data_IF_286892621124
#
_entry.id   IF_286892621124
#
_cell.length_a   1.000
_cell.length_b   1.000
_cell.length_c   1.000
_cell.angle_alpha   90.00
_cell.angle_beta   90.00
_cell.angle_gamma   90.00
#
_symmetry.space_group_name_H-M   'P 1'
#
loop_
_entity.id
_entity.type
_entity.pdbx_description
1 polymer ?
#
# COMPACT_ATOMS: atom_id res chain seq x y z
N UNK A 1 10.51 -20.92 -17.02
CA UNK A 1 10.35 -21.22 -15.90
C UNK A 1 9.75 -22.72 -16.36
N UNK A 2 8.79 -22.54 -17.18
CA UNK A 2 7.93 -24.26 -17.88
C UNK A 2 8.93 -25.08 -17.75
N UNK A 3 9.87 -24.57 -18.96
CA UNK A 3 11.04 -25.51 -19.00
C UNK A 3 11.59 -26.34 -18.10
N UNK A 4 12.52 -25.28 -17.40
CA UNK A 4 13.32 -26.12 -16.54
C UNK A 4 12.50 -27.10 -15.63
N UNK A 5 11.04 -26.68 -14.93
CA UNK A 5 9.89 -27.67 -14.46
C UNK A 5 9.63 -28.88 -14.81
N UNK A 6 9.63 -29.60 -15.89
CA UNK A 6 9.11 -29.98 -17.35
C UNK A 6 10.81 -30.49 -17.15
N UNK A 7 11.42 -30.16 -17.43
CA UNK A 7 13.13 -30.86 -16.85
C UNK A 7 13.51 -31.59 -16.01
N UNK A 8 12.54 -31.31 -14.71
CA UNK A 8 13.01 -31.88 -13.08
C UNK A 8 13.79 -30.84 -12.66
N UNK A 9 14.36 -29.58 -13.43
CA UNK A 9 15.22 -28.81 -12.27
C UNK A 9 14.51 -28.45 -10.51
N UNK A 10 13.40 -27.75 -11.28
CA UNK A 10 12.59 -27.73 -10.72
C UNK A 10 11.13 -27.96 -10.12
N UNK A 11 10.54 -28.44 -8.97
CA UNK A 11 9.15 -28.47 -8.71
C UNK A 11 7.71 -27.60 -9.14
N UNK A 12 8.31 -26.51 -8.51
CA UNK A 12 7.60 -25.13 -9.10
C UNK A 12 8.02 -23.98 -9.24
N UNK A 13 7.23 -23.23 -9.63
CA UNK A 13 8.19 -21.72 -9.31
C UNK A 13 7.11 -20.68 -8.94
N UNK A 14 7.35 -19.25 -8.37
CA UNK A 14 6.54 -18.26 -8.15
C UNK A 14 7.20 -16.95 -8.70
N UNK A 15 6.39 -16.15 -8.11
CA UNK A 15 6.62 -14.58 -9.39
C UNK A 15 6.67 -13.54 -7.94
N UNK A 16 7.42 -12.73 -7.18
CA UNK A 16 7.37 -11.49 -6.52
C UNK A 16 7.72 -10.20 -7.06
N UNK A 17 7.20 -9.44 -5.88
CA UNK A 17 7.88 -7.99 -6.67
C UNK A 17 7.54 -7.41 -7.54
N UNK A 18 6.18 -7.86 -8.11
CA UNK A 18 5.38 -7.51 -9.38
C UNK A 18 4.27 -6.86 -9.13
N UNK A 19 3.64 -5.99 -10.11
CA UNK A 19 2.79 -5.67 -9.94
C UNK A 19 1.38 -6.25 -10.36
N UNK A 20 0.11 -6.18 -10.18
CA UNK A 20 -0.98 -6.57 -10.18
C UNK A 20 -1.52 -6.84 -11.74
N UNK A 21 -0.80 -6.25 -12.56
CA UNK A 21 -0.95 -6.14 -14.14
C UNK A 21 0.07 -7.09 -14.37
N UNK A 22 1.69 -7.09 -14.43
CA UNK A 22 2.28 -7.93 -14.83
C UNK A 22 1.78 -9.91 -13.73
N UNK A 23 1.45 -9.36 -12.90
CA UNK A 23 0.82 -10.66 -12.67
C UNK A 23 -0.22 -11.87 -13.40
N UNK A 24 -1.24 -10.41 -13.73
CA UNK A 24 -1.66 -11.15 -14.86
C UNK A 24 -1.45 -11.76 -16.14
N UNK A 25 -0.37 -11.24 -16.58
CA UNK A 25 0.56 -11.53 -17.52
C UNK A 25 1.63 -12.57 -17.22
N UNK A 26 2.30 -12.99 -16.55
CA UNK A 26 2.51 -14.18 -16.10
C UNK A 26 1.64 -15.13 -15.60
N UNK A 27 0.40 -15.45 -15.14
CA UNK A 27 -0.84 -16.09 -15.15
C UNK A 27 -1.35 -16.91 -16.37
N UNK A 28 -1.65 -16.18 -17.76
CA UNK A 28 -1.32 -16.20 -18.72
C UNK A 28 -0.54 -16.82 -19.75
N UNK A 29 0.68 -16.82 -18.87
CA UNK A 29 1.83 -17.41 -20.04
C UNK A 29 2.35 -18.73 -19.17
N UNK A 30 2.30 -19.05 -17.71
CA UNK A 30 2.09 -20.23 -17.49
C UNK A 30 1.76 -20.51 -16.18
N UNK A 31 2.12 -21.71 -15.72
CA UNK A 31 0.85 -22.32 -13.99
C UNK A 31 2.41 -21.65 -13.21
N UNK A 32 2.15 -20.88 -12.57
CA UNK A 32 2.87 -19.62 -11.49
C UNK A 32 2.16 -20.45 -10.56
N UNK A 33 3.03 -21.26 -9.52
CA UNK A 33 2.63 -21.93 -8.00
C UNK A 33 2.45 -20.72 -6.65
N UNK A 34 2.77 -19.96 -7.15
CA UNK A 34 3.18 -18.75 -5.92
C UNK A 34 3.31 -17.40 -6.23
N UNK A 35 2.61 -16.39 -5.63
CA UNK A 35 2.96 -15.09 -5.59
C UNK A 35 3.09 -14.94 -3.86
N UNK A 36 4.63 -14.20 -4.26
CA UNK A 36 5.29 -13.65 -2.85
C UNK A 36 5.09 -12.12 -3.21
N UNK A 37 4.17 -11.66 -2.25
CA UNK A 37 3.77 -10.13 -2.27
C UNK A 37 3.97 -9.47 -0.61
N UNK A 38 3.92 -8.03 -0.34
CA UNK A 38 4.25 -7.48 0.50
C UNK A 38 2.48 -7.50 1.39
N UNK A 39 2.28 -7.76 2.25
CA UNK A 39 1.12 -7.63 2.73
C UNK A 39 1.05 -7.67 4.95
N UNK A 40 0.30 -6.61 5.23
CA UNK A 40 0.26 -6.74 6.49
C UNK A 40 -1.09 -5.67 6.89
N UNK A 41 -1.32 -5.22 7.99
CA UNK A 41 -2.43 -4.42 8.03
C UNK A 41 -2.65 -3.28 7.79
N UNK A 42 -1.28 -2.29 7.57
CA UNK A 42 -1.25 -1.32 6.90
C UNK A 42 -0.91 -1.25 5.71
N UNK A 43 -0.61 -2.25 4.98
CA UNK A 43 -0.37 -2.53 3.16
C UNK A 43 -0.81 -3.47 2.81
N UNK A 44 -2.27 -3.79 2.67
CA UNK A 44 -3.36 -4.80 2.19
C UNK A 44 -3.29 -4.77 1.34
N UNK A 45 -3.22 -3.55 0.09
CA UNK A 45 -3.92 -3.05 -1.37
C UNK A 45 -3.73 -3.97 -2.28
N UNK A 46 -2.73 -4.74 -2.89
CA UNK A 46 -2.64 -5.74 -3.76
C UNK A 46 -3.46 -6.76 -3.62
N UNK A 47 -3.10 -7.24 -1.62
CA UNK A 47 -4.32 -8.76 -1.49
C UNK A 47 -5.58 -7.85 -1.92
N UNK A 48 -5.92 -6.80 -1.69
CA UNK A 48 -7.23 -6.25 -1.60
C UNK A 48 -7.88 -6.32 -3.01
N UNK A 49 -6.89 -6.00 -4.39
CA UNK A 49 -6.93 -5.40 -5.53
C UNK A 49 -7.33 -7.41 -6.02
N UNK A 50 -6.42 -8.26 -5.77
CA UNK A 50 -6.34 -9.55 -5.98
C UNK A 50 -7.67 -10.20 -5.61
N UNK A 51 -8.17 -9.59 -4.79
CA UNK A 51 -9.57 -10.26 -3.76
C UNK A 51 -10.27 -9.53 -4.73
N UNK A 52 -10.82 -8.64 -5.02
CA UNK A 52 -11.67 -7.62 -5.30
C UNK A 52 -11.81 -8.46 -7.21
N UNK A 53 -10.37 -8.89 -7.52
CA UNK A 53 -10.78 -9.55 -9.26
C UNK A 53 -11.05 -10.97 -8.81
N UNK A 54 -11.63 -11.44 -7.88
CA UNK A 54 -12.21 -12.34 -7.42
C UNK A 54 -13.88 -12.31 -7.17
N UNK A 55 -13.97 -11.11 -7.02
CA UNK A 55 -15.80 -10.79 -6.68
C UNK A 55 -16.13 -10.07 -8.23
N UNK A 56 -15.43 -9.51 -9.11
CA UNK A 56 -15.67 -9.79 -10.40
C UNK A 56 -15.95 -10.42 -11.76
N UNK A 57 -17.15 -11.60 -11.20
CA UNK A 57 -16.89 -12.54 -12.19
C UNK A 57 -16.61 -12.28 -13.97
N UNK A 58 -16.17 -13.17 -14.24
CA UNK A 58 -16.11 -13.46 -16.54
C UNK A 58 -15.02 -13.44 -16.82
N UNK A 59 -13.92 -13.50 -16.17
CA UNK A 59 -12.38 -13.26 -16.55
C UNK A 59 -11.79 -14.53 -16.41
N UNK A 60 -11.14 -15.42 -17.74
CA UNK A 60 -10.11 -15.97 -17.33
C UNK A 60 -8.77 -15.83 -16.38
N UNK A 61 -8.54 -15.27 -15.53
CA UNK A 61 -7.64 -14.83 -14.97
C UNK A 61 -8.30 -14.58 -13.63
N UNK A 62 -9.30 -14.87 -13.49
CA UNK A 62 -10.24 -15.57 -11.87
C UNK A 62 -9.93 -17.14 -11.37
N UNK A 63 -9.64 -17.31 -12.20
CA UNK A 63 -9.68 -19.34 -12.26
C UNK A 63 -8.61 -19.35 -11.95
N UNK A 64 -7.20 -18.77 -12.78
CA UNK A 64 -5.82 -18.50 -12.42
C UNK A 64 -5.49 -17.75 -11.21
N UNK A 65 -5.94 -16.77 -10.79
CA UNK A 65 -5.79 -16.05 -9.27
C UNK A 65 -6.25 -17.27 -7.90
N UNK A 66 -7.20 -17.92 -8.35
CA UNK A 66 -7.37 -18.77 -7.36
C UNK A 66 -7.10 -20.03 -6.79
N UNK A 67 -6.22 -20.55 -7.86
CA UNK A 67 -5.03 -21.78 -7.93
C UNK A 67 -4.39 -21.17 -7.23
N UNK A 68 -3.52 -19.79 -7.52
CA UNK A 68 -2.28 -19.16 -6.74
C UNK A 68 -2.18 -19.47 -5.34
N UNK A 69 -1.17 -20.11 -4.55
CA UNK A 69 -0.96 -19.82 -3.21
C UNK A 69 -0.28 -18.39 -3.42
N UNK A 70 -0.52 -17.70 -1.86
CA UNK A 70 -0.44 -16.47 -1.73
C UNK A 70 1.20 -16.76 -0.55
N UNK A 71 2.05 -15.58 -0.61
CA UNK A 71 2.88 -15.96 0.37
C UNK A 71 3.54 -14.43 0.92
N UNK A 72 3.05 -13.90 1.77
CA UNK A 72 3.05 -12.66 2.47
C UNK A 72 4.52 -12.42 3.07
N UNK A 73 5.19 -11.62 2.67
CA UNK A 73 5.95 -10.76 3.70
C UNK A 73 6.09 -9.28 3.91
N UNK A 74 7.18 -9.11 4.76
CA UNK A 74 7.03 -7.83 5.78
C UNK A 74 5.53 -7.71 6.54
N UNK A 75 5.71 -8.69 7.11
CA UNK A 75 4.29 -8.93 7.95
C UNK A 75 3.84 -7.85 9.49
N UNK A 76 5.38 -7.64 9.49
CA UNK A 76 4.85 -7.08 11.33
C UNK A 76 5.80 -5.99 10.56
N UNK A 77 5.33 -5.44 9.55
CA UNK A 77 6.45 -4.26 8.76
C UNK A 77 7.72 -3.63 9.44
N UNK A 78 8.36 -4.10 9.14
CA UNK A 78 9.64 -4.47 9.88
C UNK A 78 9.77 -3.85 11.15
N UNK A 79 9.12 -4.93 11.86
CA UNK A 79 8.95 -4.36 13.27
C UNK A 79 7.79 -3.44 13.92
N UNK A 80 7.54 -2.79 12.71
CA UNK A 80 6.69 -1.88 13.47
C UNK A 80 5.10 -1.83 13.68
N UNK A 81 4.62 -3.48 13.36
CA UNK A 81 3.20 -3.82 14.21
C UNK A 81 3.28 -4.80 15.55
N UNK A 82 4.72 -4.68 15.93
CA UNK A 82 4.81 -5.25 16.80
C UNK A 82 4.67 -4.66 18.71
N UNK A 83 4.46 -3.06 18.32
CA UNK A 83 4.66 -2.37 19.49
C UNK A 83 5.62 -2.38 19.81
N UNK A 84 6.73 -2.43 19.78
CA UNK A 84 7.94 -2.15 19.99
C UNK A 84 8.38 -1.05 19.43
N UNK A 85 7.90 -0.74 18.39
CA UNK A 85 8.76 0.78 17.88
C UNK A 85 7.82 1.83 17.57
N UNK A 86 8.05 3.10 18.20
CA UNK A 86 7.25 4.06 19.08
C UNK A 86 7.96 5.65 18.06
N UNK A 87 7.30 6.60 18.51
CA UNK A 87 7.31 7.84 17.49
C UNK A 87 8.77 8.48 18.26
N UNK A 88 9.30 7.75 19.43
CA UNK A 88 10.96 8.64 20.15
C UNK A 88 11.89 7.19 19.60
N UNK A 89 11.52 6.52 19.30
CA UNK A 89 12.92 4.94 18.76
C UNK A 89 13.32 6.16 17.30
N UNK A 90 15.07 5.77 17.33
CA UNK A 90 16.07 6.54 16.69
C UNK A 90 16.47 5.19 16.06
N UNK A 91 16.82 5.19 14.64
CA UNK A 91 17.25 4.29 14.03
C UNK A 91 19.10 4.59 13.60
N UNK A 92 19.54 3.74 13.48
CA UNK A 92 21.41 3.96 13.31
C UNK A 92 21.25 4.55 11.22
N UNK A 93 21.82 5.24 10.89
CA UNK A 93 22.11 5.78 9.55
C UNK A 93 21.62 4.36 8.28
N UNK A 94 23.08 3.56 9.11
CA UNK A 94 22.82 2.34 7.90
C UNK A 94 21.54 1.01 8.34
N UNK A 95 20.38 1.71 9.12
CA UNK A 95 19.35 0.63 8.98
C UNK A 95 18.14 1.59 7.97
N UNK A 96 17.60 0.70 7.57
CA UNK A 96 16.74 1.15 5.88
C UNK A 96 15.51 1.67 6.72
N UNK A 97 15.25 1.56 8.40
CA UNK A 97 13.64 2.19 8.86
C UNK A 97 14.47 4.04 9.02
N UNK A 98 15.68 4.20 8.75
CA UNK A 98 15.88 5.90 8.76
C UNK A 98 15.23 6.49 7.93
N UNK A 99 15.54 5.75 6.60
CA UNK A 99 15.27 6.50 5.34
C UNK A 99 13.51 5.90 4.70
N UNK A 100 13.18 4.73 5.47
CA UNK A 100 11.49 4.46 5.01
C UNK A 100 10.55 5.04 5.55
N UNK A 101 9.50 5.68 4.28
CA UNK A 101 8.57 6.38 4.91
C UNK A 101 7.32 6.12 6.05
N UNK A 102 7.75 4.49 6.11
CA UNK A 102 6.84 4.14 7.25
C UNK A 102 7.37 4.78 8.64
N UNK A 103 8.40 5.66 8.76
CA UNK A 103 8.94 5.49 10.06
C UNK A 103 8.78 7.10 10.10
N UNK A 104 8.67 8.07 9.00
CA UNK A 104 8.63 9.24 9.11
C UNK A 104 7.69 9.94 10.74
N UNK A 105 7.82 10.98 11.13
CA UNK A 105 6.60 11.28 12.44
C UNK A 105 5.72 11.59 12.54
N UNK A 106 5.39 11.68 11.09
CA UNK A 106 3.40 12.13 10.60
C UNK A 106 2.74 10.71 10.54
N UNK A 107 3.45 9.75 9.72
CA UNK A 107 3.12 8.73 9.81
C UNK A 107 2.93 7.64 11.05
N UNK A 108 4.56 7.95 11.38
CA UNK A 108 4.19 7.38 13.57
C UNK A 108 3.10 7.78 13.99
N UNK A 109 2.85 9.08 14.15
CA UNK A 109 1.72 9.41 15.13
C UNK A 109 0.56 8.83 14.28
N UNK A 110 -0.18 8.34 13.60
CA UNK A 110 -1.52 7.53 12.93
C UNK A 110 -1.07 6.07 13.54
N UNK A 111 0.57 5.66 13.48
CA UNK A 111 0.43 4.20 14.04
C UNK A 111 0.24 3.89 15.09
N UNK A 112 0.78 4.80 16.04
CA UNK A 112 0.69 4.73 17.22
C UNK A 112 -1.14 4.69 17.96
N UNK A 113 -2.05 5.04 17.05
CA UNK A 113 -3.35 4.87 17.41
C UNK A 113 -3.57 3.23 16.99
N UNK A 114 -3.12 3.28 15.56
CA UNK A 114 -3.13 1.34 15.54
C UNK A 114 -2.68 0.84 16.23
N UNK A 115 -1.07 1.01 16.79
CA UNK A 115 -0.92 0.06 18.26
C UNK A 115 -1.97 0.04 19.10
N UNK A 116 -2.00 1.02 19.37
CA UNK A 116 -3.09 0.99 20.98
C UNK A 116 -4.10 0.35 20.47
N UNK A 117 -5.05 0.28 19.32
CA UNK A 117 -6.01 -0.91 19.00
C UNK A 117 -5.66 -1.91 19.18
N UNK A 118 -4.44 -2.26 18.57
CA UNK A 118 -4.11 -3.71 18.01
C UNK A 118 -3.62 -4.02 19.31
N UNK A 119 -3.22 -3.47 20.10
CA UNK A 119 -2.29 -3.79 21.98
C UNK A 119 -4.10 -4.08 22.52
N UNK A 120 -5.18 -3.38 22.59
CA UNK A 120 -5.66 -3.76 23.13
C UNK A 120 -7.15 -5.07 22.26
N UNK A 121 -7.05 -5.38 21.18
CA UNK A 121 -7.37 -6.66 20.55
C UNK A 121 -6.36 -8.17 21.46
N UNK A 122 -5.49 -8.06 21.12
CA UNK A 122 -4.49 -8.64 21.64
C UNK A 122 -4.40 -9.16 22.96
N UNK A 123 -4.89 -8.36 24.05
CA UNK A 123 -4.96 -8.22 25.54
C UNK A 123 -6.33 -9.01 25.37
N UNK A 124 -7.05 -9.35 24.72
CA UNK A 124 -8.59 -9.26 24.68
C UNK A 124 -8.46 -11.17 24.10
N UNK A 125 -7.68 -11.28 23.27
CA UNK A 125 -6.89 -12.56 22.48
C UNK A 125 -6.24 -13.46 23.47
N UNK A 126 -5.42 -12.68 24.20
CA UNK A 126 -4.31 -13.37 25.25
C UNK A 126 -3.28 -13.88 24.47
N UNK A 127 -2.79 -12.89 23.48
CA UNK A 127 -1.65 -12.71 22.37
C UNK A 127 -0.78 -11.93 22.51
N UNK A 128 -0.13 -11.90 22.07
CA UNK A 128 1.42 -10.45 21.63
C UNK A 128 0.82 -10.06 20.17
N UNK A 129 1.03 -8.86 20.24
CA UNK A 129 0.63 -7.90 19.04
C UNK A 129 0.78 -8.49 17.63
N UNK A 130 2.29 -9.00 18.17
CA UNK A 130 2.90 -9.65 16.48
C UNK A 130 2.44 -11.59 16.32
N UNK A 131 2.08 -11.63 17.44
CA UNK A 131 0.95 -12.86 17.32
C UNK A 131 -0.09 -12.44 16.41
N UNK A 132 -0.85 -11.33 17.00
CA UNK A 132 -2.24 -10.81 16.08
C UNK A 132 -2.29 -10.46 14.82
N UNK A 133 -1.00 -9.82 14.20
CA UNK A 133 -0.83 -9.12 13.26
C UNK A 133 -0.30 -10.75 12.63
N UNK A 134 0.36 -11.82 12.84
CA UNK A 134 0.87 -12.99 12.30
C UNK A 134 -0.77 -13.88 11.60
N UNK A 135 -1.19 -14.32 13.21
CA UNK A 135 -2.77 -14.66 12.91
C UNK A 135 -3.52 -14.15 11.72
N UNK A 136 -3.84 -12.92 11.96
CA UNK A 136 -4.57 -12.20 10.64
C UNK A 136 -4.42 -12.31 9.29
N UNK A 137 -2.82 -12.06 9.40
CA UNK A 137 -2.43 -12.63 7.83
C UNK A 137 -2.60 -13.75 7.46
N UNK A 138 -2.03 -14.60 8.27
CA UNK A 138 -1.94 -16.50 8.04
C UNK A 138 -4.17 -17.01 7.72
N UNK A 139 -5.17 -16.37 8.24
CA UNK A 139 -6.63 -16.49 8.01
C UNK A 139 -6.91 -15.64 6.55
N UNK A 140 -5.78 -14.92 6.04
CA UNK A 140 -6.76 -14.62 5.28
C UNK A 140 -6.61 -15.52 3.43
N UNK A 141 -7.62 -15.27 2.86
CA UNK A 141 -7.98 -16.11 1.54
C UNK A 141 -6.76 -16.12 0.88
N UNK A 142 -6.62 -17.44 0.45
CA UNK A 142 -5.44 -17.55 -0.72
C UNK A 142 -4.15 -17.58 -0.15
N UNK A 143 -3.86 -17.39 1.42
CA UNK A 143 -2.38 -17.06 1.82
C UNK A 143 -2.22 -18.33 1.92
N UNK A 144 -1.12 -19.12 1.60
CA UNK A 144 -0.66 -20.65 2.11
C UNK A 144 0.43 -20.79 3.31
N UNK A 145 1.55 -19.67 2.93
CA UNK A 145 2.45 -19.55 4.06
C UNK A 145 3.28 -18.26 4.66
N UNK A 146 3.14 -18.12 5.42
CA UNK A 146 3.55 -16.53 5.89
C UNK A 146 5.32 -16.38 6.36
N UNK A 147 5.87 -15.55 5.55
CA UNK A 147 7.22 -15.24 6.02
C UNK A 147 7.28 -14.21 7.21
N UNK A 148 7.96 -14.56 8.19
CA UNK A 148 7.58 -13.96 9.48
C UNK A 148 9.27 -13.37 10.19
N UNK A 149 9.89 -13.56 9.35
CA UNK A 149 11.29 -12.66 9.53
C UNK A 149 11.60 -12.21 10.77
N UNK A 150 12.37 -13.88 11.46
CA UNK A 150 12.29 -13.23 13.16
C UNK A 150 14.23 -13.70 13.11
N UNK A 151 14.91 -12.81 13.65
CA UNK A 151 16.13 -13.07 13.43
C UNK A 151 17.04 -13.43 15.04
N UNK A 152 16.06 -13.91 15.90
CA UNK A 152 16.12 -14.51 17.41
C UNK A 152 15.13 -15.87 17.29
N UNK A 153 15.87 -16.45 18.24
CA UNK A 153 15.06 -18.34 17.86
C UNK A 153 13.48 -17.33 19.29
N UNK A 154 13.86 -16.82 20.23
CA UNK A 154 12.20 -16.59 20.97
C UNK A 154 11.57 -15.66 20.03
N UNK A 155 11.93 -14.98 19.19
CA UNK A 155 10.77 -14.45 18.58
C UNK A 155 10.22 -15.58 17.80
N UNK A 156 10.93 -16.50 16.91
CA UNK A 156 10.64 -17.93 16.26
C UNK A 156 9.61 -18.52 16.82
N UNK A 157 9.95 -18.83 18.07
CA UNK A 157 8.81 -19.13 18.93
C UNK A 157 7.66 -18.87 18.78
N UNK A 158 7.72 -17.46 19.26
CA UNK A 158 6.95 -16.74 19.55
C UNK A 158 5.77 -16.48 18.25
N UNK A 159 6.14 -16.40 17.08
CA UNK A 159 5.98 -16.41 15.90
C UNK A 159 5.09 -17.42 15.72
N UNK A 160 5.92 -18.47 15.75
CA UNK A 160 5.05 -19.76 16.01
C UNK A 160 3.68 -20.23 16.49
N UNK A 161 3.31 -19.61 17.90
CA UNK A 161 1.83 -19.79 18.69
C UNK A 161 1.58 -18.97 17.77
N UNK A 162 1.54 -18.01 16.64
CA UNK A 162 0.38 -17.45 16.12
C UNK A 162 -0.53 -18.41 15.01
N UNK A 163 -0.27 -19.24 14.80
CA UNK A 163 -0.73 -20.74 14.56
C UNK A 163 -2.04 -21.35 15.43
N UNK A 164 -1.75 -21.57 16.82
CA UNK A 164 -2.57 -21.66 17.80
C UNK A 164 -3.82 -20.40 18.23
N UNK A 165 -3.38 -19.11 17.28
CA UNK A 165 -4.58 -18.41 17.77
C UNK A 165 -5.90 -18.65 16.74
N UNK A 166 -6.67 -18.67 17.55
CA UNK A 166 -8.32 -18.99 16.84
C UNK A 166 -9.05 -17.44 16.56
N UNK A 167 -8.63 -16.49 15.70
CA UNK A 167 -9.01 -15.52 15.64
C UNK A 167 -10.57 -14.99 14.82
N UNK A 168 -10.97 -14.83 16.01
CA UNK A 168 -12.51 -14.58 15.10
C UNK A 168 -12.75 -13.92 13.98
N UNK A 169 -13.71 -14.39 13.33
CA UNK A 169 -13.91 -13.52 12.14
C UNK A 169 -14.75 -12.10 12.16
N UNK A 170 -15.06 -12.06 13.70
CA UNK A 170 -15.37 -10.53 14.18
C UNK A 170 -14.46 -9.81 14.73
N UNK A 171 -13.18 -10.50 14.81
CA UNK A 171 -11.76 -9.79 15.20
C UNK A 171 -10.94 -9.24 14.24
N UNK A 172 -11.20 -10.51 13.13
CA UNK A 172 -10.66 -10.15 11.94
C UNK A 172 -11.61 -8.29 11.23
N UNK A 173 -12.81 -8.87 11.17
CA UNK A 173 -13.67 -7.94 11.05
C UNK A 173 -13.59 -6.32 11.45
N UNK A 174 -13.41 -6.72 12.76
CA UNK A 174 -12.78 -5.35 13.60
C UNK A 174 -11.69 -4.67 13.30
N UNK A 175 -10.60 -5.42 12.89
CA UNK A 175 -9.38 -5.08 12.34
C UNK A 175 -9.28 -4.36 10.97
N UNK A 176 -10.09 -4.83 10.31
CA UNK A 176 -10.10 -4.50 8.58
C UNK A 176 -10.92 -3.19 8.67
N UNK A 177 -11.86 -3.17 9.65
CA UNK A 177 -13.11 -1.78 9.71
C UNK A 177 -12.57 -0.68 10.09
N UNK A 178 -11.53 -0.93 11.34
CA UNK A 178 -10.65 0.16 11.89
C UNK A 178 -9.54 0.60 10.54
N UNK A 179 -9.04 -0.05 10.00
CA UNK A 179 -8.32 0.41 9.14
C UNK A 179 -8.76 1.19 7.88
N UNK A 180 -10.02 0.56 7.65
CA UNK A 180 -11.18 1.31 6.27
C UNK A 180 -11.42 2.83 6.63
N UNK A 181 -12.16 2.48 7.96
CA UNK A 181 -12.01 3.72 8.93
C UNK A 181 -10.61 5.05 8.85
N UNK A 182 -9.85 4.28 9.39
CA UNK A 182 -8.46 5.07 9.02
C UNK A 182 -7.92 5.69 7.48
N UNK A 183 -7.91 4.74 6.79
CA UNK A 183 -7.77 5.11 5.07
C UNK A 183 -8.91 6.12 4.70
N UNK A 184 -10.30 6.29 4.83
CA UNK A 184 -11.11 6.93 4.67
C UNK A 184 -10.93 8.01 5.32
N UNK A 185 -10.55 8.79 6.38
CA UNK A 185 -10.41 9.31 7.06
C UNK A 185 -8.85 10.39 6.72
N UNK A 186 -8.39 9.62 6.23
CA UNK A 186 -6.65 9.80 5.26
C UNK A 186 -7.21 10.79 4.27
N UNK A 187 -8.03 9.76 3.33
CA UNK A 187 -7.93 10.48 1.99
C UNK A 187 -9.47 11.25 2.15
N UNK A 188 -10.30 11.70 3.50
CA UNK A 188 -10.58 13.04 3.34
C UNK A 188 -10.46 14.20 3.68
N UNK A 189 -8.80 14.10 4.40
CA UNK A 189 -7.79 14.84 4.55
C UNK A 189 -7.02 15.38 3.68
N UNK A 190 -6.93 14.39 2.75
CA UNK A 190 -6.18 15.12 1.63
C UNK A 190 -7.01 15.73 0.43
N UNK A 191 -7.90 15.24 0.60
CA UNK A 191 -9.51 16.19 -0.28
C UNK A 191 -9.45 17.01 0.19
N UNK A 192 -9.57 17.72 1.50
CA UNK A 192 -9.64 18.96 2.02
C UNK A 192 -8.42 19.77 2.13
N UNK A 193 -7.27 18.79 1.44
CA UNK A 193 -6.19 19.92 1.34
C UNK A 193 -6.18 20.06 -0.08
N UNK A 194 -6.25 19.13 -1.00
CA UNK A 194 -6.14 19.86 -2.25
C UNK A 194 -7.32 20.60 -2.59
N UNK A 195 -8.29 20.31 -2.33
CA UNK A 195 -9.61 21.60 -2.24
C UNK A 195 -9.24 22.92 -1.64
N UNK A 196 -8.11 22.67 -0.73
CA UNK A 196 -7.48 23.71 -0.25
C UNK A 196 -6.24 24.82 -1.48
N UNK A 197 -5.72 23.67 -1.37
CA UNK A 197 -4.54 23.97 -3.11
C UNK A 197 -5.37 24.58 -4.27
N UNK A 198 -6.01 23.93 -4.55
CA UNK A 198 -7.12 23.96 -6.15
C UNK A 198 -7.75 25.25 -5.98
N UNK A 199 -8.53 25.83 -4.58
CA UNK A 199 -8.99 27.08 -4.15
C UNK A 199 -8.09 28.83 -4.82
N UNK A 200 -6.98 27.84 -3.67
CA UNK A 200 -6.07 29.10 -3.29
C UNK A 200 -5.34 29.20 -4.36
N UNK A 201 -4.49 30.65 -4.14
CA UNK A 201 -3.81 31.43 -5.21
C UNK A 201 -2.68 30.46 -5.35
N UNK A 202 -1.75 30.17 -6.80
CA UNK A 202 -0.65 29.68 -6.40
C UNK A 202 0.69 29.98 -5.59
N UNK A 203 1.25 29.41 -4.97
CA UNK A 203 2.02 29.37 -4.26
C UNK A 203 3.52 30.08 -5.00
N UNK A 204 3.97 31.12 -4.65
CA UNK A 204 5.14 31.80 -4.67
C UNK A 204 6.29 31.12 -5.11
N UNK A 205 6.57 29.80 -4.63
CA UNK A 205 7.20 28.85 -4.80
C UNK A 205 6.89 28.17 -5.86
N UNK A 206 7.01 28.30 -6.69
CA UNK A 206 6.66 27.38 -8.04
C UNK A 206 7.27 26.59 -8.51
N UNK A 207 8.14 25.93 -7.74
CA UNK A 207 8.52 24.42 -7.71
C UNK A 207 7.78 23.65 -6.81
N UNK A 208 7.72 24.04 -5.33
CA UNK A 208 6.41 23.29 -4.69
C UNK A 208 5.02 23.44 -5.48
N UNK A 209 4.84 24.44 -6.15
CA UNK A 209 3.64 24.39 -6.20
C UNK A 209 3.42 23.04 -7.60
N UNK A 210 4.60 23.19 -8.15
CA UNK A 210 4.69 22.19 -9.22
C UNK A 210 4.18 20.58 -8.67
N UNK A 211 5.14 20.49 -7.86
CA UNK A 211 5.23 19.11 -6.96
C UNK A 211 3.92 18.56 -6.27
N UNK A 212 3.18 19.88 -5.79
CA UNK A 212 1.83 20.34 -5.00
C UNK A 212 0.48 19.75 -6.20
N UNK A 213 0.88 19.97 -7.43
CA UNK A 213 -0.13 20.05 -8.39
C UNK A 213 0.17 18.04 -8.86
N UNK A 214 1.62 17.81 -9.31
CA UNK A 214 1.66 16.83 -9.51
C UNK A 214 1.24 15.72 -8.65
N UNK A 215 1.12 15.59 -7.75
CA UNK A 215 0.47 14.81 -6.07
C UNK A 215 -0.80 14.84 -6.63
N UNK A 216 -1.74 15.93 -6.93
CA UNK A 216 -3.10 15.71 -6.99
C UNK A 216 -3.62 15.34 -8.25
N UNK A 217 -2.94 15.56 -9.25
CA UNK A 217 -2.81 14.81 -10.81
C UNK A 217 -2.57 12.92 -10.23
N UNK A 218 -1.82 12.54 -9.59
CA UNK A 218 -1.77 10.97 -9.29
C UNK A 218 -2.38 10.41 -8.45
N UNK A 219 -2.80 11.56 -7.00
CA UNK A 219 -4.21 10.66 -6.31
C UNK A 219 -5.98 10.94 -7.11
N UNK A 220 -5.60 11.97 -8.03
CA UNK A 220 -7.21 11.66 -9.19
C UNK A 220 -7.01 10.67 -10.15
N UNK A 221 -5.89 10.39 -10.66
CA UNK A 221 -5.93 9.25 -11.22
C UNK A 221 -5.60 7.99 -10.42
N UNK A 222 -5.02 7.45 -9.51
CA UNK A 222 -5.08 6.44 -8.90
C UNK A 222 -6.69 6.25 -8.37
N UNK A 223 -7.39 7.14 -7.71
CA UNK A 223 -8.77 7.05 -7.40
C UNK A 223 -9.81 7.11 -8.54
N UNK A 224 -9.43 7.17 -10.14
CA UNK A 224 -10.53 6.84 -11.16
C UNK A 224 -10.89 7.85 -11.59
N UNK A 225 -10.51 9.27 -10.74
CA UNK A 225 -10.90 10.32 -11.12
C UNK A 225 -10.70 11.16 -12.79
N UNK A 226 -9.38 11.31 -12.92
CA UNK A 226 -8.84 11.47 -14.00
C UNK A 226 -8.33 10.14 -15.20
N UNK A 227 -8.34 9.95 -16.23
CA UNK A 227 -7.83 8.99 -17.20
C UNK A 227 -6.64 9.19 -17.51
N UNK A 228 -6.03 8.66 -17.86
CA UNK A 228 -4.31 8.50 -18.07
C UNK A 228 -3.53 9.62 -19.07
N UNK A 229 -4.83 9.92 -19.59
CA UNK A 229 -4.26 10.95 -21.09
C UNK A 229 -4.51 11.76 -20.92
N UNK A 230 -5.13 12.50 -19.92
CA UNK A 230 -5.59 13.75 -19.23
C UNK A 230 -4.83 13.96 -17.95
N UNK A 231 -3.79 12.87 -17.37
CA UNK A 231 -2.81 13.16 -16.61
C UNK A 231 -2.28 13.22 -16.96
N UNK A 232 -1.63 13.06 -18.09
CA UNK A 232 -0.42 13.14 -18.73
C UNK A 232 -0.21 14.32 -19.59
N UNK A 233 -1.30 14.68 -19.91
CA UNK A 233 -1.17 15.93 -21.02
C UNK A 233 -0.57 16.72 -19.52
N UNK A 234 -1.76 17.31 -18.74
CA UNK A 234 -1.66 17.96 -17.45
C UNK A 234 -0.06 18.13 -16.55
N UNK A 235 0.38 16.95 -16.40
CA UNK A 235 1.93 16.69 -15.76
C UNK A 235 3.29 16.77 -17.02
N UNK A 236 2.93 17.08 -18.70
CA UNK A 236 3.61 17.50 -19.57
C UNK A 236 3.54 18.97 -19.51
N UNK A 237 2.65 19.21 -19.02
CA UNK A 237 2.13 21.07 -18.90
C UNK A 237 3.16 21.65 -17.73
N UNK A 238 3.03 20.67 -16.75
CA UNK A 238 3.97 21.00 -15.93
C UNK A 238 5.54 20.84 -15.91
N UNK A 239 6.07 19.61 -16.43
CA UNK A 239 7.24 19.53 -16.47
C UNK A 239 7.50 20.19 -17.33
N UNK A 240 6.97 20.97 -18.42
CA UNK A 240 7.23 21.96 -19.15
C UNK A 240 7.75 23.28 -18.83
N UNK A 241 7.11 23.77 -17.55
CA UNK A 241 6.84 24.98 -16.71
C UNK A 241 8.27 24.73 -15.87
N UNK A 242 8.06 23.80 -14.92
CA UNK A 242 9.78 23.63 -14.67
C UNK A 242 10.91 23.54 -15.43
N UNK A 243 10.92 22.89 -16.81
CA UNK A 243 12.28 22.82 -17.20
C UNK A 243 12.44 24.54 -18.17
N UNK A 244 11.44 24.83 -18.38
CA UNK A 244 11.31 26.28 -18.84
C UNK A 244 10.79 27.51 -18.37
N UNK A 245 11.42 27.40 -17.24
CA UNK A 245 10.93 28.83 -16.33
C UNK A 245 11.45 30.22 -16.45
N UNK A 246 9.91 30.67 -16.93
CA UNK A 246 9.99 32.28 -17.35
C UNK A 246 10.32 33.27 -15.91
N UNK A 247 9.48 34.23 -16.31
CA UNK A 247 9.17 34.90 -15.30
C UNK A 247 8.52 34.65 -14.52
N UNK A 248 8.37 35.06 -13.30
CA UNK A 248 7.37 34.34 -11.92
C UNK A 248 5.72 34.73 -12.09
N UNK A 249 5.51 36.08 -12.95
CA UNK A 249 4.31 35.65 -13.02
C UNK A 249 3.26 35.35 -14.08
N UNK A 250 4.40 34.94 -15.55
CA UNK A 250 4.14 33.77 -16.29
C UNK A 250 3.55 32.60 -15.77
N UNK A 251 4.84 32.22 -15.22
CA UNK A 251 4.46 31.16 -14.01
C UNK A 251 3.28 30.71 -13.22
N UNK A 252 3.04 32.03 -12.31
CA UNK A 252 2.12 31.96 -12.07
C UNK A 252 0.63 31.69 -12.65
N UNK A 253 0.76 32.57 -14.14
CA UNK A 253 -0.74 32.14 -15.18
C UNK A 253 -0.80 31.14 -15.59
N UNK A 254 0.35 30.16 -15.67
CA UNK A 254 0.01 29.22 -16.19
C UNK A 254 -0.37 27.64 -15.26
N UNK A 255 0.92 27.99 -13.63
CA UNK A 255 -0.25 27.58 -12.91
C UNK A 255 -1.58 27.24 -12.35
N UNK A 256 -2.20 28.69 -12.44
CA UNK A 256 -3.36 29.01 -12.11
C UNK A 256 -4.64 28.40 -13.18
N UNK A 257 -4.22 28.63 -14.40
CA UNK A 257 -4.68 27.83 -15.66
C UNK A 257 -4.58 26.19 -15.22
N UNK A 258 -3.57 25.92 -14.95
CA UNK A 258 -3.77 24.20 -14.76
C UNK A 258 -4.86 23.53 -13.43
N UNK A 259 -4.42 24.65 -12.66
CA UNK A 259 -5.47 24.50 -11.61
C UNK A 259 -7.15 24.72 -12.02
N UNK A 260 -7.33 25.58 -12.82
CA UNK A 260 -8.59 25.45 -12.90
C UNK A 260 -9.04 24.32 -13.90
N UNK A 261 -8.22 23.70 -14.83
CA UNK A 261 -8.57 22.97 -15.20
C UNK A 261 -8.81 21.42 -14.99
N UNK A 262 -7.82 21.24 -13.61
CA UNK A 262 -8.18 20.37 -12.54
C UNK A 262 -9.70 19.95 -12.37
N UNK A 263 -9.77 21.29 -11.51
CA UNK A 263 -11.36 21.51 -10.69
C UNK A 263 -12.08 21.39 -11.72
N UNK A 264 -12.32 21.83 -13.18
CA UNK A 264 -13.35 21.88 -14.26
C UNK A 264 -13.72 20.43 -14.14
N UNK A 265 -12.23 19.59 -14.69
CA UNK A 265 -12.51 17.58 -14.91
C UNK A 265 -13.24 17.57 -13.14
N UNK A 266 -13.19 17.48 -12.03
CA UNK A 266 -13.77 17.15 -11.00
C UNK A 266 -15.18 17.33 -10.89
N UNK A 267 -15.82 18.47 -11.94
CA UNK A 267 -17.28 18.66 -11.53
C UNK A 267 -18.31 17.87 -12.68
N UNK A 268 -17.59 17.26 -13.38
CA UNK A 268 -18.08 16.29 -14.64
C UNK A 268 -18.23 14.92 -13.89
#
# INVERSE_FOLDING_TARGET
>A
MENLKRKGYVRAYGIGHVSNEEIGEYLKKGNVFSILMEMNIINSQNYNFLRRVKESSNSRLYSMIREVKIIPFSITARGLLTGAIDKNTMFQDYDIRSIDSLFNKERMNRISKLIEYMKKLAMEQGCSIAQLVISWVINKEGVWKALTGPTKIEHLKENIKALDINLDKRVMKKIDEFMESENDERDRRTKKWIERVLKGQPSNDVTEEIKNLIFIIDFYIDNGKFNSDLGMQLFSELIYIKNNRFDINNDLLKLRLIKEQIRMNLED
#
